data_IF_122037245303
#
_entry.id   IF_122037245303
#
_cell.length_a   1.000
_cell.length_b   1.000
_cell.length_c   1.000
_cell.angle_alpha   90.00
_cell.angle_beta   90.00
_cell.angle_gamma   90.00
#
_symmetry.space_group_name_H-M   'P 1'
#
loop_
_entity.id
_entity.type
_entity.pdbx_description
1 polymer ?
#
# COMPACT_ATOMS: atom_id res chain seq x y z
N UNK A 1 -68.60 42.07 -2.39
CA UNK A 1 -68.35 42.99 -0.98
C UNK A 1 -67.35 41.78 0.05
N UNK A 2 -66.43 41.83 0.40
CA UNK A 2 -65.99 41.01 1.57
C UNK A 2 -64.85 39.75 1.08
N UNK A 3 -64.06 39.21 1.11
CA UNK A 3 -63.20 39.80 2.06
C UNK A 3 -61.70 39.00 1.98
N UNK A 4 -60.48 39.10 1.68
CA UNK A 4 -59.07 38.47 1.66
C UNK A 4 -59.17 37.19 2.98
N UNK A 5 -58.65 35.82 2.08
CA UNK A 5 -57.31 35.64 3.13
C UNK A 5 -56.59 35.03 2.44
N UNK A 6 -55.27 35.23 2.66
CA UNK A 6 -54.05 34.92 2.00
C UNK A 6 -53.56 33.80 3.41
N UNK A 7 -53.05 32.70 3.27
CA UNK A 7 -52.86 31.00 3.46
C UNK A 7 -51.29 30.70 3.04
N UNK A 8 -50.36 31.40 3.64
CA UNK A 8 -49.26 31.21 3.48
C UNK A 8 -48.96 29.56 4.04
N UNK A 9 -48.90 28.37 3.24
CA UNK A 9 -48.49 26.76 3.30
C UNK A 9 -46.79 27.11 3.64
N UNK A 10 -46.44 27.50 5.11
CA UNK A 10 -44.56 26.91 4.79
C UNK A 10 -44.72 25.25 4.50
N UNK A 11 -44.18 25.51 3.57
CA UNK A 11 -43.81 23.68 2.96
C UNK A 11 -42.12 23.99 3.62
N UNK A 12 -42.48 22.93 4.76
CA UNK A 12 -41.15 22.87 5.91
C UNK A 12 -40.67 21.55 5.05
N UNK A 13 -39.30 21.83 4.32
CA UNK A 13 -38.45 20.86 3.94
C UNK A 13 -37.49 20.76 5.04
N UNK A 14 -38.11 19.17 5.41
CA UNK A 14 -37.07 17.90 6.25
C UNK A 14 -36.31 18.04 5.49
N UNK A 15 -35.15 18.07 5.55
CA UNK A 15 -33.73 17.98 4.61
C UNK A 15 -33.65 16.52 5.46
N UNK A 16 -34.02 15.57 4.55
CA UNK A 16 -33.00 14.23 5.31
C UNK A 16 -31.73 14.77 4.60
N UNK A 17 -31.16 14.80 5.72
CA UNK A 17 -29.84 14.19 6.11
C UNK A 17 -29.65 13.00 5.55
N UNK A 18 -28.87 12.91 4.09
CA UNK A 18 -28.40 11.67 3.67
C UNK A 18 -27.12 11.21 4.69
N UNK A 19 -27.88 10.72 6.03
CA UNK A 19 -26.18 9.67 6.57
C UNK A 19 -25.94 8.57 5.25
N UNK A 20 -24.43 9.23 4.72
CA UNK A 20 -23.81 8.40 4.12
C UNK A 20 -23.14 7.55 4.87
N UNK A 21 -24.13 6.37 4.69
CA UNK A 21 -23.21 4.89 5.48
C UNK A 21 -21.89 4.95 4.75
N UNK A 22 -21.21 4.92 5.78
CA UNK A 22 -19.73 5.00 5.57
C UNK A 22 -19.50 3.28 4.62
N UNK A 23 -19.39 3.29 3.45
CA UNK A 23 -19.38 2.18 2.77
C UNK A 23 -18.31 2.49 2.68
N UNK A 24 -17.57 1.20 3.29
CA UNK A 24 -16.06 0.73 3.68
C UNK A 24 -15.55 0.31 1.77
N UNK A 25 -15.31 0.99 1.02
CA UNK A 25 -14.35 0.80 -0.41
C UNK A 25 -13.65 0.18 -0.74
N UNK A 26 -14.04 -1.06 -1.48
CA UNK A 26 -13.59 -2.01 -1.95
C UNK A 26 -12.08 -1.74 -3.04
N UNK A 27 -11.27 -1.94 -3.45
CA UNK A 27 -9.74 -1.33 -3.77
C UNK A 27 -8.20 -1.96 -4.12
N UNK A 28 -8.00 -2.12 -4.95
CA UNK A 28 -7.36 -3.09 -5.43
C UNK A 28 -5.84 -2.82 -5.67
N UNK A 29 -5.38 -2.79 -4.55
CA UNK A 29 -3.98 -2.23 -4.36
C UNK A 29 -2.59 -2.88 -5.02
N UNK A 30 -2.87 -3.88 -5.39
CA UNK A 30 -1.87 -4.78 -6.68
C UNK A 30 -1.73 -3.89 -7.43
N UNK A 31 -2.42 -3.35 -8.22
CA UNK A 31 -2.56 -2.15 -9.47
C UNK A 31 -1.91 -1.08 -9.28
N UNK A 32 -1.80 -0.44 -7.64
CA UNK A 32 -1.10 0.71 -7.38
C UNK A 32 0.39 0.88 -7.32
N UNK A 33 0.88 1.87 -7.59
CA UNK A 33 2.36 2.29 -7.63
C UNK A 33 2.83 3.21 -6.31
N UNK A 34 3.97 3.20 -6.17
CA UNK A 34 4.11 4.38 -5.02
C UNK A 34 5.54 4.82 -5.58
N UNK A 35 5.84 5.90 -5.76
CA UNK A 35 6.90 6.49 -6.71
C UNK A 35 6.92 5.82 -7.60
N UNK A 36 6.46 5.45 -8.67
CA UNK A 36 6.88 3.65 -9.82
C UNK A 36 6.70 2.87 -9.41
N UNK A 37 7.19 2.47 -8.20
CA UNK A 37 7.24 1.04 -7.88
C UNK A 37 6.04 0.43 -7.83
N UNK A 38 6.06 -0.70 -8.16
CA UNK A 38 5.03 -1.62 -7.56
C UNK A 38 5.58 -3.11 -7.07
N UNK A 39 4.08 -3.71 -6.31
CA UNK A 39 5.08 -4.93 -6.08
C UNK A 39 5.10 -5.56 -6.65
N UNK A 40 5.57 -6.95 -6.73
CA UNK A 40 5.78 -8.17 -7.72
C UNK A 40 7.02 -7.46 -9.11
N UNK A 41 7.01 -6.02 -8.98
CA UNK A 41 8.28 -5.84 -9.81
C UNK A 41 9.80 -6.70 -9.78
N UNK A 42 10.41 -7.25 -10.31
CA UNK A 42 11.85 -7.49 -9.73
C UNK A 42 13.11 -6.56 -9.55
N UNK A 43 14.16 -6.55 -9.42
CA UNK A 43 14.73 -5.71 -8.83
C UNK A 43 15.71 -4.60 -9.95
N UNK A 44 15.77 -5.25 -10.92
CA UNK A 44 15.79 -3.92 -12.07
C UNK A 44 15.06 -3.44 -12.41
N UNK A 45 13.50 -3.56 -12.85
CA UNK A 45 12.21 -2.92 -12.78
C UNK A 45 12.20 -1.84 -11.19
N UNK A 46 12.31 -2.37 -10.40
CA UNK A 46 12.67 -1.45 -9.58
C UNK A 46 13.50 -0.08 -9.06
N UNK A 47 14.91 -0.53 -9.98
CA UNK A 47 15.81 0.79 -10.06
C UNK A 47 15.55 1.49 -11.14
N UNK A 48 14.68 0.65 -12.18
CA UNK A 48 14.58 1.59 -13.29
C UNK A 48 13.08 2.25 -12.80
N UNK A 49 12.39 2.10 -12.41
CA UNK A 49 11.63 2.89 -11.35
C UNK A 49 11.49 4.45 -10.53
N UNK A 50 12.80 3.75 -9.20
CA UNK A 50 13.31 4.61 -8.88
C UNK A 50 13.85 5.53 -9.14
N UNK A 51 14.70 5.23 -10.36
CA UNK A 51 16.38 6.09 -11.25
C UNK A 51 15.12 7.19 -12.11
N UNK A 52 14.20 6.79 -12.67
CA UNK A 52 13.45 7.14 -13.43
C UNK A 52 12.70 8.46 -12.59
N UNK A 53 11.34 8.16 -11.44
CA UNK A 53 10.72 9.05 -10.42
C UNK A 53 12.05 10.00 -10.31
N UNK A 54 13.18 9.68 -9.45
CA UNK A 54 14.47 10.50 -8.95
C UNK A 54 15.01 11.34 -9.64
N UNK A 55 14.92 11.26 -11.27
CA UNK A 55 15.94 11.61 -12.24
C UNK A 55 17.29 11.41 -11.45
N UNK A 56 17.88 10.20 -10.87
CA UNK A 56 18.74 10.32 -10.41
C UNK A 56 19.63 8.71 -11.01
N UNK A 57 21.08 8.88 -10.70
CA UNK A 57 21.65 7.36 -11.40
C UNK A 57 21.70 6.22 -10.25
N UNK A 58 21.61 4.61 -10.83
CA UNK A 58 21.23 4.05 -10.38
C UNK A 58 22.19 3.88 -8.98
N UNK A 59 23.90 4.40 -9.29
CA UNK A 59 24.42 4.33 -8.56
C UNK A 59 24.15 5.62 -6.95
N UNK A 60 23.19 6.03 -7.05
CA UNK A 60 22.78 7.32 -6.00
C UNK A 60 21.60 6.10 -5.77
N UNK A 61 21.44 5.56 -5.37
CA UNK A 61 20.32 4.10 -4.35
C UNK A 61 21.35 3.37 -3.57
N UNK A 62 20.77 3.64 -2.12
CA UNK A 62 21.60 2.46 -1.22
C UNK A 62 20.68 1.25 -1.44
N UNK A 63 21.76 -0.04 -1.82
CA UNK A 63 21.61 -1.30 -2.39
C UNK A 63 21.95 -1.56 -0.96
N UNK A 64 21.74 -3.26 -0.50
CA UNK A 64 21.65 -3.70 0.57
C UNK A 64 23.02 -4.09 0.55
N UNK A 65 24.25 -3.54 1.62
CA UNK A 65 25.03 -3.87 1.58
C UNK A 65 25.92 -5.43 2.51
N UNK A 66 24.61 -5.82 3.02
CA UNK A 66 24.86 -6.79 3.58
C UNK A 66 24.06 -7.98 3.38
N UNK A 67 24.10 -8.34 2.28
CA UNK A 67 22.93 -9.76 1.89
C UNK A 67 22.68 -10.90 2.42
N UNK A 68 21.61 -11.32 3.14
CA UNK A 68 21.66 -12.28 3.68
C UNK A 68 21.65 -13.62 2.19
N UNK A 69 21.91 -14.94 2.73
CA UNK A 69 21.09 -15.87 1.92
C UNK A 69 19.90 -15.65 1.62
N UNK A 70 19.57 -16.21 0.35
CA UNK A 70 18.07 -15.65 -0.25
C UNK A 70 17.57 -17.83 -0.11
N UNK A 71 16.78 -18.15 0.68
CA UNK A 71 16.38 -19.15 0.66
C UNK A 71 15.65 -19.96 -0.31
N UNK A 72 15.13 -19.02 -1.69
CA UNK A 72 14.81 -19.27 -2.75
C UNK A 72 15.50 -19.60 -3.51
N UNK A 73 16.32 -18.49 -3.86
CA UNK A 73 17.54 -18.19 -4.93
C UNK A 73 18.77 -19.34 -4.87
N UNK A 74 19.12 -19.50 -3.42
CA UNK A 74 20.14 -20.24 -2.98
C UNK A 74 21.89 -19.76 -2.93
N UNK A 75 21.20 -17.98 -3.25
CA UNK A 75 23.02 -17.51 -3.14
C UNK A 75 22.51 -15.80 -2.53
N UNK A 76 23.09 -15.24 -2.13
CA UNK A 76 22.86 -13.74 -1.98
C UNK A 76 22.65 -13.03 -2.37
N UNK A 77 20.98 -12.50 -1.83
CA UNK A 77 20.34 -11.05 -2.82
C UNK A 77 20.37 -9.92 -1.97
N UNK A 78 20.32 -8.62 -2.71
CA UNK A 78 19.88 -8.14 -1.64
C UNK A 78 18.18 -7.44 -1.61
N UNK A 79 18.18 -7.63 -0.04
CA UNK A 79 16.87 -7.29 0.32
C UNK A 79 16.11 -6.17 0.63
N UNK A 80 16.71 -5.12 -0.01
CA UNK A 80 15.87 -3.43 -0.20
C UNK A 80 16.68 -2.92 -1.36
N UNK A 81 16.53 -2.10 -1.86
CA UNK A 81 17.06 -0.97 -2.71
C UNK A 81 16.57 0.14 -1.76
N UNK A 82 17.38 1.56 -1.83
CA UNK A 82 16.56 2.42 -1.17
C UNK A 82 17.23 3.99 -2.00
N UNK A 83 16.35 4.92 -2.20
CA UNK A 83 16.58 6.31 -2.20
C UNK A 83 16.48 7.04 -1.28
N UNK A 84 17.32 8.16 -0.37
CA UNK A 84 17.38 8.67 0.16
C UNK A 84 18.08 10.27 -0.05
N UNK A 85 16.91 11.16 0.40
CA UNK A 85 17.97 12.48 -0.52
C UNK A 85 16.72 13.55 0.40
N UNK A 86 17.57 14.84 0.51
CA UNK A 86 16.40 15.98 1.11
C UNK A 86 15.46 15.61 2.51
N UNK A 87 15.30 14.42 3.12
CA UNK A 87 14.63 14.03 3.73
C UNK A 87 13.50 13.03 3.49
N UNK A 88 13.67 13.39 1.74
CA UNK A 88 12.30 12.38 0.92
C UNK A 88 13.47 11.01 1.53
N UNK A 89 12.68 9.74 1.56
CA UNK A 89 13.18 8.28 1.53
C UNK A 89 12.08 7.21 0.95
N UNK A 90 12.47 6.54 -0.12
CA UNK A 90 11.66 5.80 -0.77
C UNK A 90 12.55 3.90 -0.57
N UNK A 91 12.00 3.26 0.27
CA UNK A 91 12.88 1.96 -0.22
C UNK A 91 11.63 0.81 -0.50
N UNK A 92 12.43 -0.04 -1.35
CA UNK A 92 11.34 -1.38 -2.25
C UNK A 92 12.26 -2.52 -1.17
N UNK A 93 11.39 -3.39 -0.60
CA UNK A 93 12.23 -4.79 -0.28
C UNK A 93 11.60 -5.64 -0.76
N UNK A 94 12.17 -6.77 -0.91
CA UNK A 94 12.26 -7.51 -1.84
C UNK A 94 12.44 -9.12 -1.19
N UNK A 95 11.32 -9.87 -1.33
CA UNK A 95 11.41 -11.32 -1.24
C UNK A 95 11.69 -12.06 -2.74
N UNK A 96 12.35 -13.49 -2.20
CA UNK A 96 12.50 -14.47 -3.38
C UNK A 96 11.30 -14.96 -4.09
N UNK A 97 11.66 -14.91 -5.80
CA UNK A 97 10.06 -15.19 -6.23
C UNK A 97 10.02 -16.91 -6.09
N UNK A 98 8.69 -16.67 -5.94
CA UNK A 98 8.26 -18.26 -6.11
C UNK A 98 7.12 -18.37 -7.14
N UNK A 99 7.17 -19.44 -7.73
CA UNK A 99 8.29 -20.07 -8.43
C UNK A 99 9.64 -19.39 -8.19
N UNK A 100 10.73 -20.02 -8.33
CA UNK A 100 11.93 -19.86 -8.77
C UNK A 100 12.16 -19.79 -10.24
N UNK A 101 12.47 -18.03 -10.17
CA UNK A 101 12.46 -17.70 -11.87
C UNK A 101 13.89 -16.87 -11.97
N UNK A 102 15.55 -17.36 -12.08
CA UNK A 102 16.52 -17.08 -12.28
C UNK A 102 16.24 -15.58 -12.86
N UNK A 103 15.56 -15.66 -13.77
CA UNK A 103 15.84 -14.50 -14.79
C UNK A 103 15.26 -12.93 -14.26
N UNK A 104 14.27 -13.44 -13.33
CA UNK A 104 13.24 -12.55 -12.19
C UNK A 104 13.14 -12.98 -10.48
N UNK A 105 14.37 -13.06 -10.32
CA UNK A 105 14.37 -13.82 -8.58
C UNK A 105 13.97 -13.45 -7.78
N UNK A 106 13.80 -12.13 -7.81
CA UNK A 106 13.28 -11.47 -6.74
C UNK A 106 12.18 -10.78 -7.19
N UNK A 107 10.96 -10.45 -6.09
CA UNK A 107 9.68 -9.45 -6.33
C UNK A 107 9.67 -8.42 -5.30
N UNK A 108 9.21 -7.53 -5.33
CA UNK A 108 9.22 -6.15 -4.47
C UNK A 108 8.43 -6.49 -3.63
N UNK A 109 7.76 -6.98 -2.36
CA UNK A 109 7.41 -7.00 -1.31
C UNK A 109 6.50 -6.02 -0.73
N UNK A 110 7.32 -5.37 -0.33
CA UNK A 110 6.98 -4.33 0.60
C UNK A 110 7.92 -3.07 -0.19
N UNK A 111 7.22 -1.51 0.27
CA UNK A 111 7.07 -0.31 -0.30
C UNK A 111 6.98 0.89 0.62
N UNK A 112 7.88 1.41 1.30
CA UNK A 112 7.51 2.36 2.01
C UNK A 112 8.37 3.93 1.30
N UNK A 113 6.97 5.08 1.66
CA UNK A 113 7.82 6.40 1.44
C UNK A 113 7.49 7.13 2.21
N UNK A 114 8.55 8.39 2.77
CA UNK A 114 8.04 9.17 3.79
C UNK A 114 8.95 10.54 3.55
N UNK A 115 8.41 11.52 3.55
CA UNK A 115 8.59 12.48 3.85
C UNK A 115 8.89 13.13 5.44
N UNK A 116 9.70 14.00 5.49
CA UNK A 116 9.79 14.64 7.21
C UNK A 116 8.88 15.03 7.87
N UNK A 117 8.87 14.89 9.34
CA UNK A 117 7.50 15.36 9.82
C UNK A 117 7.07 16.86 9.96
N UNK A 118 5.88 17.16 8.98
CA UNK A 118 5.36 18.40 9.33
C UNK A 118 4.09 18.60 9.22
N UNK A 119 3.24 19.40 9.71
CA UNK A 119 1.63 19.13 9.47
C UNK A 119 1.39 19.69 8.36
N UNK A 120 2.15 20.54 7.43
CA UNK A 120 2.28 20.72 5.65
C UNK A 120 2.88 19.72 5.13
N UNK A 121 3.52 18.74 5.44
CA UNK A 121 3.98 17.36 4.56
C UNK A 121 2.58 16.25 4.59
N UNK A 122 2.30 16.45 6.02
CA UNK A 122 1.39 15.58 6.35
C UNK A 122 -0.31 16.04 5.80
N UNK A 123 -0.41 17.03 5.40
CA UNK A 123 -1.60 17.22 4.76
C UNK A 123 -1.71 16.91 3.46
N UNK A 124 -0.26 17.44 3.01
CA UNK A 124 -0.34 17.44 0.97
C UNK A 124 0.15 15.81 0.89
N UNK A 125 0.67 14.99 1.43
CA UNK A 125 0.42 13.65 1.19
C UNK A 125 -0.58 12.96 1.08
N UNK A 126 -1.30 12.90 2.52
CA UNK A 126 -2.90 12.71 2.58
C UNK A 126 -3.89 13.61 1.16
N UNK A 127 -3.82 14.14 0.63
CA UNK A 127 -4.22 15.04 -0.51
C UNK A 127 -3.61 14.49 -1.73
N UNK A 128 -2.39 14.14 -1.95
CA UNK A 128 -1.97 13.41 -3.12
C UNK A 128 -2.19 12.15 -2.80
N UNK A 129 -1.94 11.71 -1.90
CA UNK A 129 -2.55 10.16 -1.80
C UNK A 129 -4.01 9.34 -2.04
N UNK A 130 -5.17 10.45 -1.79
CA UNK A 130 -6.39 10.72 -2.32
C UNK A 130 -6.54 11.32 -3.99
N UNK A 131 -5.92 11.85 -4.17
CA UNK A 131 -5.64 12.36 -5.37
C UNK A 131 -5.32 11.13 -6.52
N UNK A 132 -4.34 10.25 -6.13
CA UNK A 132 -3.48 9.29 -7.39
C UNK A 132 -4.46 8.07 -6.75
N UNK A 133 -5.03 7.73 -5.56
CA UNK A 133 -5.55 6.54 -5.28
C UNK A 133 -6.83 6.22 -4.89
N UNK A 134 -7.25 8.24 -4.83
CA UNK A 134 -8.86 7.88 -4.54
C UNK A 134 -9.27 7.94 -2.79
N UNK A 135 -10.49 7.80 -2.34
CA UNK A 135 -10.85 7.85 -1.07
C UNK A 135 -10.96 6.59 -0.51
N UNK A 136 -10.01 6.90 0.85
CA UNK A 136 -9.51 5.17 1.00
C UNK A 136 -10.42 4.66 1.78
N UNK A 137 -10.14 3.12 1.46
CA UNK A 137 -11.39 2.08 2.05
C UNK A 137 -11.62 2.34 3.20
N UNK A 138 -11.09 3.27 4.66
CA UNK A 138 -11.66 3.43 5.85
C UNK A 138 -12.05 4.92 5.98
N UNK A 139 -12.55 5.67 5.07
CA UNK A 139 -13.03 6.48 4.81
C UNK A 139 -13.65 7.12 6.66
N UNK A 140 -13.47 8.11 6.75
CA UNK A 140 -12.90 9.35 6.79
C UNK A 140 -11.98 8.78 7.60
N UNK A 141 -11.29 7.65 8.13
CA UNK A 141 -10.52 7.23 9.32
C UNK A 141 -9.22 7.51 8.87
N UNK A 142 -8.31 7.67 10.34
CA UNK A 142 -7.00 7.75 10.27
C UNK A 142 -6.60 7.05 10.77
N UNK A 143 -5.12 5.81 10.17
CA UNK A 143 -4.59 6.00 9.37
C UNK A 143 -5.05 5.83 8.27
N UNK A 144 -5.07 5.93 6.88
CA UNK A 144 -5.76 5.82 5.85
C UNK A 144 -5.21 4.77 5.27
N UNK A 145 -6.30 3.66 4.88
CA UNK A 145 -6.03 3.07 4.45
C UNK A 145 -7.01 1.92 3.18
N UNK A 146 -6.48 1.41 2.36
CA UNK A 146 -6.85 1.00 1.10
C UNK A 146 -6.89 -0.63 0.80
N UNK A 147 -7.53 -1.31 0.72
CA UNK A 147 -7.60 -2.72 0.18
C UNK A 147 -8.91 -3.50 -0.19
N UNK A 148 -8.54 -4.45 -0.85
CA UNK A 148 -9.58 -5.70 -1.71
C UNK A 148 -10.67 -5.58 -0.83
N UNK A 149 -10.30 -6.12 0.56
CA UNK A 149 -11.54 -6.25 1.29
C UNK A 149 -11.90 -5.89 2.50
N UNK A 150 -12.24 -4.72 2.39
CA UNK A 150 -12.14 -3.97 3.77
C UNK A 150 -13.59 -4.94 4.70
N UNK A 151 -12.83 -4.56 5.95
CA UNK A 151 -13.86 -5.55 7.34
C UNK A 151 -14.85 -4.82 7.11
N UNK A 152 -15.95 -5.09 8.07
CA UNK A 152 -16.86 -4.50 8.82
C UNK A 152 -17.56 -3.19 9.03
N UNK A 153 -16.28 -2.96 9.56
CA UNK A 153 -16.09 -1.75 10.44
C UNK A 153 -15.16 -0.75 9.90
N UNK A 154 -15.11 0.36 9.94
CA UNK A 154 -13.94 1.28 9.58
C UNK A 154 -12.19 1.26 10.43
N UNK A 155 -13.02 0.64 11.77
CA UNK A 155 -11.38 0.38 12.67
C UNK A 155 -10.80 -0.90 12.50
N UNK A 156 -11.72 -1.37 11.77
CA UNK A 156 -11.10 -2.89 10.77
C UNK A 156 -10.57 -2.94 9.37
N UNK A 157 -10.97 -1.35 8.93
CA UNK A 157 -11.25 -1.49 7.45
C UNK A 157 -10.54 -1.83 6.16
N UNK A 158 -8.94 -2.72 6.83
CA UNK A 158 -9.07 -3.85 5.66
C UNK A 158 -8.70 -5.36 6.26
N UNK A 159 -9.52 -5.72 7.01
CA UNK A 159 -10.52 -6.83 7.38
C UNK A 159 -9.45 -8.05 7.91
N UNK A 160 -10.08 -9.03 8.59
CA UNK A 160 -9.00 -9.96 9.28
C UNK A 160 -8.29 -10.95 8.16
N UNK A 161 -8.43 -10.62 7.36
CA UNK A 161 -7.26 -11.39 5.98
C UNK A 161 -6.04 -10.95 6.42
N UNK A 162 -5.34 -11.58 6.66
CA UNK A 162 -3.55 -11.06 7.45
C UNK A 162 -2.58 -11.06 6.24
N UNK A 163 -3.38 -11.49 5.03
CA UNK A 163 -2.61 -11.81 3.54
C UNK A 163 -3.39 -10.95 2.40
N UNK A 164 -3.95 -10.30 2.33
CA UNK A 164 -4.33 -8.92 1.42
C UNK A 164 -3.14 -8.35 1.47
N UNK A 165 -2.92 -8.06 0.13
CA UNK A 165 -2.24 -6.00 0.08
C UNK A 165 -2.90 -5.41 0.71
N UNK A 166 -2.07 -3.91 1.00
CA UNK A 166 -2.97 -2.76 1.70
C UNK A 166 -1.73 -1.62 1.43
N UNK A 167 -2.19 -0.53 1.31
CA UNK A 167 -1.71 0.63 1.65
C UNK A 167 -2.11 1.64 2.59
N UNK A 168 -1.00 1.75 3.41
CA UNK A 168 -1.42 2.36 4.09
C UNK A 168 -0.67 4.19 4.67
N UNK A 169 -1.20 4.99 4.86
CA UNK A 169 -1.01 6.12 5.00
C UNK A 169 -1.07 6.76 7.07
N UNK A 170 0.34 6.86 7.22
CA UNK A 170 0.65 7.39 8.56
C UNK A 170 1.34 8.43 8.73
N UNK A 171 0.44 9.82 8.78
CA UNK A 171 1.61 11.04 8.95
C UNK A 171 1.94 11.44 7.81
N UNK A 172 3.12 11.69 7.88
CA UNK A 172 4.10 11.49 6.72
C UNK A 172 4.77 9.84 6.15
N UNK A 173 4.54 9.00 6.37
CA UNK A 173 4.77 7.67 6.07
C UNK A 173 3.67 6.84 4.83
N UNK A 174 4.10 6.47 3.79
CA UNK A 174 3.31 5.49 2.81
C UNK A 174 3.83 4.26 2.90
N UNK A 175 2.83 3.09 2.83
CA UNK A 175 3.36 1.68 3.40
C UNK A 175 2.69 1.19 2.00
N UNK A 176 3.47 0.37 1.38
CA UNK A 176 2.37 -0.33 0.87
C UNK A 176 2.82 -1.99 0.78
N UNK A 177 1.99 -3.03 1.29
CA UNK A 177 2.44 -4.06 1.71
C UNK A 177 1.73 -5.25 0.83
N UNK A 178 2.64 -6.31 0.50
CA UNK A 178 1.76 -7.16 -0.58
C UNK A 178 2.25 -8.63 0.49
N UNK A 179 1.56 -9.38 1.27
CA UNK A 179 2.11 -10.28 2.06
C UNK A 179 1.92 -11.85 1.40
N UNK A 180 1.61 -11.70 0.02
CA UNK A 180 1.31 -12.50 -0.93
C UNK A 180 3.10 -13.26 -1.55
N UNK A 181 4.22 -12.35 -1.40
CA UNK A 181 5.56 -12.85 -1.53
C UNK A 181 5.70 -13.27 -0.63
N UNK A 182 6.22 -13.06 0.76
CA UNK A 182 6.48 -13.65 1.82
C UNK A 182 5.54 -14.62 2.17
N UNK A 183 4.44 -15.03 2.12
CA UNK A 183 3.93 -16.30 1.97
C UNK A 183 3.64 -17.47 1.01
N UNK A 184 4.32 -17.03 -0.20
CA UNK A 184 4.84 -17.94 -1.31
C UNK A 184 6.04 -18.69 -0.68
N UNK A 185 6.65 -17.99 -0.32
CA UNK A 185 8.19 -17.93 0.36
C UNK A 185 7.98 -19.18 1.70
N UNK A 186 7.10 -18.41 2.38
CA UNK A 186 6.91 -19.18 3.73
C UNK A 186 6.76 -21.18 3.55
N UNK A 187 5.26 -20.95 2.35
CA UNK A 187 4.52 -22.03 1.79
C UNK A 187 5.68 -22.94 1.43
N UNK A 188 6.62 -22.12 0.15
CA UNK A 188 7.31 -23.39 -0.30
C UNK A 188 8.65 -23.65 1.09
N UNK A 189 9.26 -22.83 1.99
CA UNK A 189 9.69 -23.76 3.44
C UNK A 189 8.87 -24.33 4.08
N UNK A 190 7.54 -24.74 4.29
CA UNK A 190 7.32 -25.38 4.83
C UNK A 190 6.96 -26.86 4.01
N UNK A 191 6.79 -26.60 2.90
CA UNK A 191 6.58 -28.39 1.87
C UNK A 191 8.30 -28.83 1.79
N UNK A 192 9.41 -27.92 2.13
CA UNK A 192 10.35 -28.83 1.68
C UNK A 192 10.84 -29.43 3.59
N UNK A 193 9.65 -28.90 4.46
CA UNK A 193 9.85 -29.14 5.61
C UNK A 193 9.04 -30.44 5.94
N UNK A 194 7.96 -31.13 5.28
CA UNK A 194 7.02 -31.98 5.18
C UNK A 194 7.15 -33.31 5.36
N UNK A 195 7.96 -33.45 6.65
CA UNK A 195 8.01 -35.39 6.77
C UNK A 195 6.71 -36.30 6.85
N UNK A 196 7.13 -36.90 6.00
CA UNK A 196 5.78 -38.31 6.46
C UNK A 196 6.07 -39.24 7.78
N UNK A 197 5.58 -38.71 9.12
CA UNK A 197 5.94 -39.81 10.18
C UNK A 197 6.37 -41.10 9.89
N UNK A 198 6.92 -41.52 10.74
CA UNK A 198 7.46 -42.82 10.66
C UNK A 198 7.08 -43.79 11.74
N UNK A 199 5.69 -43.85 12.05
CA UNK A 199 4.63 -44.49 13.05
C UNK A 199 3.90 -44.63 12.73
#
# INVERSE_FOLDING_TARGET
>A
MFMRRASLFLMSMMAISQAQAANLRAVDVITFDVAGVKTGMDYDEAVKAMTEHFHVPASSLDVDKYPALNVVTGDKQPQYIAYEKNGVKLVAHFEGRVPADPKHALAVSQISYELPYSTENKNAMAKAAVEKYGVQSNAPYTPMVWCKAPGKMATMACGPDPEQPVLKLSGTSLEMNDPSWTNARIKMMDSNQTRTPGF
#
